data_IF_644810344982
#
_entry.id   IF_644810344982
#
_cell.length_a   1.000
_cell.length_b   1.000
_cell.length_c   1.000
_cell.angle_alpha   90.00
_cell.angle_beta   90.00
_cell.angle_gamma   90.00
#
_symmetry.space_group_name_H-M   'P 1'
#
loop_
_entity.id
_entity.type
_entity.pdbx_description
1 polymer ?
#
# COMPACT_ATOMS: atom_id res chain seq x y z
N UNK A 1 -8.44 -7.67 11.00
CA UNK A 1 -8.96 -7.81 12.14
C UNK A 1 -7.96 -7.53 13.82
N UNK A 2 -8.12 -7.20 14.53
CA UNK A 2 -6.69 -7.01 15.45
C UNK A 2 -7.08 -8.03 16.82
N UNK A 3 -6.39 -8.34 17.14
CA UNK A 3 -6.22 -9.61 18.39
C UNK A 3 -5.49 -9.64 19.47
N UNK A 4 -6.43 -9.10 20.45
CA UNK A 4 -6.05 -8.69 22.01
C UNK A 4 -4.15 -9.40 21.83
N UNK A 5 -3.36 -8.49 22.65
CA UNK A 5 -2.28 -8.66 22.87
C UNK A 5 -1.16 -9.10 21.58
N UNK A 6 -1.59 -9.04 20.27
CA UNK A 6 -0.46 -9.35 19.23
C UNK A 6 -0.57 -7.69 18.68
N UNK A 7 0.79 -7.26 18.43
CA UNK A 7 1.09 -6.43 17.31
C UNK A 7 1.17 -6.54 16.14
N UNK A 8 0.05 -6.64 15.41
CA UNK A 8 0.15 -7.24 14.15
C UNK A 8 0.92 -6.12 12.80
N UNK A 9 1.07 -5.01 13.19
CA UNK A 9 2.55 -4.62 12.75
C UNK A 9 4.01 -4.85 12.55
N UNK A 10 4.13 -5.96 13.02
CA UNK A 10 5.41 -6.74 13.24
C UNK A 10 5.54 -7.77 12.43
N UNK A 11 6.93 -8.17 12.01
CA UNK A 11 7.04 -8.56 10.93
C UNK A 11 8.44 -9.56 11.28
N UNK A 12 8.25 -10.81 11.12
CA UNK A 12 9.98 -11.89 10.86
C UNK A 12 10.26 -11.54 9.79
N UNK A 13 11.66 -10.78 8.94
CA UNK A 13 12.11 -10.68 8.49
C UNK A 13 12.81 -11.81 7.39
N UNK A 14 13.35 -12.93 9.10
CA UNK A 14 13.41 -14.12 8.14
C UNK A 14 12.16 -15.14 7.78
N UNK A 15 10.80 -14.58 7.72
CA UNK A 15 9.92 -15.55 7.15
C UNK A 15 9.37 -14.97 6.07
N UNK A 16 9.85 -13.83 5.26
CA UNK A 16 8.98 -13.45 4.21
C UNK A 16 9.42 -13.88 3.17
N UNK A 17 8.77 -14.27 2.22
CA UNK A 17 9.13 -14.73 0.78
C UNK A 17 9.99 -13.53 0.52
N UNK A 18 10.75 -14.34 -1.46
CA UNK A 18 11.51 -13.32 -1.63
C UNK A 18 10.87 -12.60 -2.61
N UNK A 19 10.95 -11.48 -2.53
CA UNK A 19 10.45 -10.16 -3.19
C UNK A 19 10.76 -9.53 -4.67
N UNK A 20 12.04 -10.10 -4.51
CA UNK A 20 12.90 -9.97 -5.84
C UNK A 20 12.22 -10.12 -7.33
N UNK A 21 11.99 -10.76 -7.33
CA UNK A 21 11.40 -11.15 -8.97
C UNK A 21 10.01 -10.82 -9.30
N UNK A 22 9.37 -9.75 -8.40
CA UNK A 22 8.13 -9.40 -8.23
C UNK A 22 8.24 -7.58 -8.66
N UNK A 23 7.32 -6.90 -9.26
CA UNK A 23 7.26 -5.62 -9.49
C UNK A 23 5.75 -4.93 -8.22
N UNK A 24 5.68 -4.42 -7.91
CA UNK A 24 4.78 -4.15 -7.01
C UNK A 24 4.58 -2.35 -6.76
N UNK A 25 3.20 -2.40 -7.02
CA UNK A 25 2.90 -0.50 -6.75
C UNK A 25 1.69 -0.49 -5.63
N UNK A 26 1.94 0.85 -5.30
CA UNK A 26 1.34 1.22 -4.32
C UNK A 26 0.55 2.00 -4.23
N UNK A 27 -0.95 2.59 -4.53
CA UNK A 27 -1.57 3.89 -4.35
C UNK A 27 -2.21 4.15 -3.47
N UNK A 28 -1.45 5.45 -3.49
CA UNK A 28 -1.84 5.98 -2.04
C UNK A 28 -2.38 7.00 -2.10
N UNK A 29 -3.62 7.02 -0.89
CA UNK A 29 -4.98 8.50 -1.64
C UNK A 29 -4.18 9.97 -0.61
N UNK A 30 -4.04 10.82 -0.91
CA UNK A 30 -3.75 12.33 -0.64
C UNK A 30 -4.33 12.92 0.45
N UNK A 31 -5.72 12.16 0.86
CA UNK A 31 -7.10 12.91 2.19
C UNK A 31 -6.37 12.41 2.97
N UNK A 32 -6.31 12.80 4.37
CA UNK A 32 -6.05 11.94 5.48
C UNK A 32 -4.46 11.28 5.51
N UNK A 33 -3.58 12.27 4.93
CA UNK A 33 -2.35 12.23 4.40
C UNK A 33 -1.49 11.15 5.80
N UNK A 34 -1.57 11.91 6.82
CA UNK A 34 -0.97 10.97 8.30
C UNK A 34 -1.44 9.78 8.43
N UNK A 35 -2.44 9.09 8.18
CA UNK A 35 -2.98 7.95 8.42
C UNK A 35 -2.00 7.04 6.92
N UNK A 36 -2.30 7.60 5.89
CA UNK A 36 -2.48 7.15 4.67
C UNK A 36 -1.25 7.00 4.78
N UNK A 37 -0.10 8.07 4.86
CA UNK A 37 1.58 8.20 4.85
C UNK A 37 2.25 6.84 5.24
N UNK A 38 1.77 6.80 6.38
CA UNK A 38 2.24 6.31 7.66
C UNK A 38 1.77 4.16 6.89
N UNK A 39 0.44 4.19 6.44
CA UNK A 39 0.38 2.71 5.76
C UNK A 39 1.50 2.33 4.72
N UNK A 40 1.61 3.64 3.76
CA UNK A 40 2.42 3.22 2.65
C UNK A 40 4.10 3.39 2.93
N UNK A 41 4.76 3.81 4.13
CA UNK A 41 5.93 3.71 4.66
C UNK A 41 5.83 1.94 5.00
N UNK A 42 5.01 1.80 6.07
CA UNK A 42 4.63 0.24 6.63
C UNK A 42 4.94 -0.45 5.38
N UNK A 43 4.44 -0.29 4.54
CA UNK A 43 4.22 -1.46 3.02
C UNK A 43 5.69 -1.33 2.12
N UNK A 44 6.15 -0.36 2.44
CA UNK A 44 7.23 -0.07 1.72
C UNK A 44 8.78 -0.63 2.72
N UNK A 45 8.44 -0.63 3.99
CA UNK A 45 9.54 -1.30 4.36
C UNK A 45 9.37 -2.57 4.20
N UNK A 46 8.24 -3.57 4.46
CA UNK A 46 8.32 -4.88 4.33
C UNK A 46 8.76 -5.02 2.80
N UNK A 47 8.07 -4.17 1.67
CA UNK A 47 8.52 -4.60 0.41
C UNK A 47 9.82 -4.75 0.30
N UNK A 48 10.95 -3.44 0.99
CA UNK A 48 12.42 -3.60 0.43
C UNK A 48 12.92 -5.09 1.50
N UNK A 49 12.57 -4.90 2.44
CA UNK A 49 13.27 -6.28 3.48
C UNK A 49 12.86 -7.65 3.10
N UNK A 50 11.52 -7.66 1.47
CA UNK A 50 11.26 -8.73 1.33
C UNK A 50 12.37 -9.18 -0.39
N UNK A 51 13.10 -7.80 -0.57
CA UNK A 51 14.21 -7.74 -1.30
C UNK A 51 13.44 -7.62 -3.12
N UNK A 52 12.48 -6.33 -3.18
CA UNK A 52 11.83 -6.03 -3.94
C UNK A 52 12.62 -4.59 -4.12
N UNK A 53 13.22 -4.18 -5.15
CA UNK A 53 14.17 -3.68 -5.73
C UNK A 53 13.35 -2.21 -5.93
N UNK A 54 14.10 -0.99 -5.83
CA UNK A 54 13.86 0.54 -6.22
C UNK A 54 12.98 0.22 -7.83
N UNK A 55 13.75 -0.41 -8.25
CA UNK A 55 13.05 -0.16 -9.57
C UNK A 55 11.81 -0.99 -10.34
N UNK A 56 11.52 -1.71 -9.32
CA UNK A 56 10.56 -2.44 -9.03
C UNK A 56 9.39 -2.06 -7.89
N UNK A 57 9.62 -0.85 -7.26
CA UNK A 57 8.78 -0.18 -6.61
C UNK A 57 7.73 0.78 -7.08
N UNK A 58 6.48 0.84 -7.06
CA UNK A 58 6.02 2.57 -7.87
C UNK A 58 5.10 2.69 -6.96
N UNK A 59 5.29 3.89 -6.73
CA UNK A 59 3.97 4.75 -5.54
C UNK A 59 3.53 5.78 -6.40
N UNK A 60 2.04 6.02 -6.81
CA UNK A 60 1.36 7.04 -7.10
C UNK A 60 0.70 7.27 -6.01
N UNK A 61 0.02 8.65 -6.42
CA UNK A 61 -1.08 9.24 -5.20
C UNK A 61 -2.10 9.81 -6.07
N UNK A 62 -3.08 9.20 -5.37
CA UNK A 62 -4.66 9.78 -5.96
C UNK A 62 -5.27 10.57 -4.76
N UNK A 63 -6.03 11.58 -4.90
CA UNK A 63 -6.97 12.35 -4.45
C UNK A 63 -7.41 11.89 -2.85
N UNK A 64 -8.32 11.06 -3.29
CA UNK A 64 -8.98 10.26 -2.23
C UNK A 64 -9.47 9.22 -2.05
N UNK A 65 -9.82 8.18 -1.20
CA UNK A 65 -9.78 6.76 -1.30
C UNK A 65 -10.78 6.16 -2.54
N UNK A 66 -12.20 7.26 -2.89
CA UNK A 66 -12.55 7.19 -4.12
C UNK A 66 -12.04 6.65 -5.61
N UNK A 67 -10.77 7.30 -5.69
CA UNK A 67 -9.86 6.82 -6.74
C UNK A 67 -9.02 5.87 -6.98
N UNK A 68 -9.07 5.24 -5.54
CA UNK A 68 -8.13 3.90 -5.45
C UNK A 68 -8.52 3.17 -6.55
N UNK A 69 -9.19 2.16 -6.95
CA UNK A 69 -9.54 1.39 -8.00
C UNK A 69 -9.05 1.85 -9.42
N UNK A 70 -8.82 3.12 -9.67
CA UNK A 70 -8.86 4.10 -10.84
C UNK A 70 -7.00 3.69 -11.21
N UNK A 71 -6.65 4.26 -10.02
CA UNK A 71 -5.10 4.72 -9.76
C UNK A 71 -4.24 3.29 -9.92
N UNK A 72 -4.75 1.98 -9.11
CA UNK A 72 -4.54 0.74 -9.72
C UNK A 72 -4.92 0.06 -10.91
N UNK A 73 -5.99 0.75 -11.51
CA UNK A 73 -5.84 -0.42 -12.45
C UNK A 73 -5.01 0.37 -13.29
N UNK A 74 -3.99 1.49 -13.64
CA UNK A 74 -3.52 2.13 -14.14
C UNK A 74 -2.13 1.36 -14.12
N UNK A 75 -2.01 1.06 -12.82
CA UNK A 75 -0.38 0.74 -12.68
C UNK A 75 -0.30 -1.07 -12.95
N UNK A 76 -1.44 -1.97 -13.13
CA UNK A 76 -2.02 -2.66 -13.11
C UNK A 76 -1.30 -3.33 -15.18
N UNK A 77 -2.38 -1.94 -15.78
CA UNK A 77 -2.17 -2.28 -17.31
C UNK A 77 -1.21 -0.95 -17.79
N UNK A 78 -0.18 -0.51 -17.14
CA UNK A 78 0.64 0.35 -17.23
C UNK A 78 1.72 -0.48 -18.61
N UNK A 79 2.98 0.61 -19.16
CA UNK A 79 3.58 -0.34 -20.39
C UNK A 79 4.49 -1.23 -19.54
N UNK A 80 4.84 -1.21 -18.33
CA UNK A 80 5.26 -2.18 -17.62
C UNK A 80 4.56 -2.30 -16.35
N UNK A 81 3.83 -3.80 -16.62
CA UNK A 81 2.66 -3.56 -15.21
C UNK A 81 3.44 -4.06 -14.07
N UNK A 82 2.65 -3.78 -13.11
CA UNK A 82 2.81 -3.91 -11.36
C UNK A 82 2.18 -5.83 -11.56
N UNK A 83 2.89 -6.42 -10.91
CA UNK A 83 2.20 -8.40 -10.59
C UNK A 83 1.33 -7.97 -9.75
N UNK A 84 1.72 -6.97 -8.58
CA UNK A 84 0.36 -6.70 -7.65
C UNK A 84 0.69 -5.07 -7.33
N UNK A 85 -0.54 -4.98 -6.41
CA UNK A 85 -1.35 -3.20 -6.34
C UNK A 85 -1.59 -3.51 -5.15
N UNK A 86 -1.22 -2.81 -3.86
CA UNK A 86 -1.96 -2.39 -2.33
C UNK A 86 -1.84 -0.74 -2.62
N UNK A 87 -3.23 -0.71 -2.41
CA UNK A 87 -4.43 0.25 -2.33
C UNK A 87 -4.18 0.44 -1.34
N UNK A 88 -3.84 2.28 -0.43
CA UNK A 88 -3.88 2.83 0.67
C UNK A 88 -4.95 3.92 0.95
N UNK A 89 -5.87 3.65 1.41
CA UNK A 89 -6.82 4.78 1.53
C UNK A 89 -6.78 4.33 3.33
N UNK A 90 -8.11 5.84 3.70
CA UNK A 90 -8.57 5.95 5.08
C UNK A 90 -10.03 6.39 4.48
N UNK A 91 -11.08 5.79 5.32
CA UNK A 91 -12.36 6.51 5.20
C UNK A 91 -12.65 6.70 6.97
N UNK A 92 -12.72 8.18 7.47
CA UNK A 92 -13.16 8.36 8.62
C UNK A 92 -14.41 9.01 8.31
N UNK A 93 -15.06 8.58 10.14
CA UNK A 93 -16.54 8.89 9.99
C UNK A 93 -16.62 10.33 11.08
N UNK A 94 -17.18 11.04 10.11
CA UNK A 94 -17.46 12.66 10.41
C UNK A 94 -18.42 12.65 11.40
N UNK A 95 -18.66 13.59 11.29
CA UNK A 95 -20.07 14.18 12.51
C UNK A 95 -21.69 13.50 11.94
N UNK A 96 -21.56 13.34 9.93
CA UNK A 96 -22.41 12.86 9.46
C UNK A 96 -21.93 11.82 8.69
N UNK A 97 -22.85 10.75 8.40
CA UNK A 97 -21.94 9.28 8.13
C UNK A 97 -22.19 9.41 6.24
N UNK A 98 -21.73 10.31 6.18
CA UNK A 98 -21.26 10.33 4.31
C UNK A 98 -19.96 9.53 4.16
N UNK A 99 -19.14 8.00 4.64
CA UNK A 99 -18.18 7.74 4.57
C UNK A 99 -18.16 6.36 3.89
#
# INVERSE_FOLDING_TARGET
MATAGKNLSQFDAASLPNGAPFRVGIVVSAWNHEITHALRDGALEVLKTAGVTADNLVVHSVPGAFELPLGAQWLMESATPCDAVIAVGAVIRGETAHF
#
